data_IF_675894910607
#
_entry.id   IF_675894910607
#
_cell.length_a   1.000
_cell.length_b   1.000
_cell.length_c   1.000
_cell.angle_alpha   90.00
_cell.angle_beta   90.00
_cell.angle_gamma   90.00
#
_symmetry.space_group_name_H-M   'P 1'
#
loop_
_entity.id
_entity.type
_entity.pdbx_description
1 polymer ?
#
# COMPACT_ATOMS: atom_id res chain seq x y z
N UNK A 1 -8.75 33.48 13.95
CA UNK A 1 -9.26 32.70 13.04
C UNK A 1 -7.94 32.05 12.46
N UNK A 2 -8.20 30.26 13.26
CA UNK A 2 -7.04 29.66 12.50
C UNK A 2 -7.13 29.49 11.37
N UNK A 3 -5.63 29.19 10.19
CA UNK A 3 -6.18 29.03 9.39
C UNK A 3 -5.50 27.77 8.94
N UNK A 4 -6.76 27.56 8.61
CA UNK A 4 -7.17 25.79 8.15
C UNK A 4 -6.08 25.39 6.56
N UNK A 5 -4.72 25.88 6.56
CA UNK A 5 -3.73 25.23 5.81
C UNK A 5 -3.90 23.48 6.18
N UNK A 6 -5.10 23.24 5.36
CA UNK A 6 -5.44 21.62 4.95
C UNK A 6 -4.39 20.49 3.79
N UNK A 7 -3.29 21.59 3.97
CA UNK A 7 -2.19 20.45 3.18
C UNK A 7 -1.75 19.98 3.65
N UNK A 8 -1.99 18.72 3.65
CA UNK A 8 -0.93 17.50 4.11
C UNK A 8 0.53 17.52 3.21
N UNK A 9 1.76 17.83 3.68
CA UNK A 9 3.11 17.86 2.78
C UNK A 9 3.35 16.36 2.07
N UNK A 10 3.79 16.45 1.18
CA UNK A 10 4.50 15.38 0.28
C UNK A 10 5.31 14.49 1.48
N UNK A 11 6.26 15.16 2.05
CA UNK A 11 6.93 14.64 2.98
C UNK A 11 5.92 13.28 3.79
N UNK A 12 4.85 13.83 4.70
CA UNK A 12 3.81 13.23 5.75
C UNK A 12 3.16 12.72 5.13
N UNK A 13 2.86 12.77 3.55
CA UNK A 13 1.80 11.87 2.63
C UNK A 13 3.06 10.25 2.77
N UNK A 14 4.13 10.75 2.14
CA UNK A 14 5.68 9.73 2.23
C UNK A 14 5.61 8.51 3.16
N UNK A 15 5.84 9.24 4.52
CA UNK A 15 5.91 8.69 5.57
C UNK A 15 4.56 7.91 6.22
N UNK A 16 3.15 8.19 6.21
CA UNK A 16 2.02 7.31 6.38
C UNK A 16 2.00 6.29 4.99
N UNK A 17 2.46 6.40 3.87
CA UNK A 17 1.88 5.36 3.49
C UNK A 17 3.29 4.50 3.71
N UNK A 18 4.84 4.80 4.50
CA UNK A 18 5.63 3.73 4.51
C UNK A 18 5.41 2.95 6.18
N UNK A 19 4.91 3.59 6.83
CA UNK A 19 4.36 3.29 8.43
C UNK A 19 3.27 1.91 7.51
N UNK A 20 2.08 2.22 7.15
CA UNK A 20 1.31 1.18 6.25
C UNK A 20 1.62 0.40 4.80
N UNK A 21 3.02 0.32 4.63
CA UNK A 21 3.46 -0.70 3.57
C UNK A 21 2.73 -1.77 2.81
N UNK A 22 2.80 -2.37 3.55
CA UNK A 22 2.37 -3.50 3.91
C UNK A 22 0.53 -3.53 3.62
N UNK A 23 0.02 -2.45 4.04
CA UNK A 23 -1.11 -2.19 3.81
C UNK A 23 -1.40 -2.04 2.55
N UNK A 24 -0.61 -1.24 2.01
CA UNK A 24 -0.94 -0.24 0.50
C UNK A 24 0.05 -1.20 -0.40
N UNK A 25 0.54 -2.20 -0.70
CA UNK A 25 1.92 -2.66 -1.08
C UNK A 25 0.86 -3.46 -2.21
N UNK A 26 -0.50 -4.10 -1.62
CA UNK A 26 -1.36 -5.09 -2.76
C UNK A 26 -2.17 -4.27 -3.94
N UNK A 27 -2.03 -2.96 -3.34
CA UNK A 27 -3.04 -1.93 -4.35
C UNK A 27 -1.74 -0.80 -5.08
N UNK A 28 -0.66 -0.75 -4.69
CA UNK A 28 0.28 -0.33 -5.60
C UNK A 28 0.51 -1.27 -6.60
N UNK A 29 1.18 -2.43 -6.29
CA UNK A 29 0.92 -3.74 -7.18
C UNK A 29 -0.08 -3.98 -8.11
N UNK A 30 -1.26 -3.19 -8.02
CA UNK A 30 -2.22 -3.63 -9.03
C UNK A 30 -2.95 -5.48 -8.31
N UNK A 31 -2.75 -5.77 -7.30
CA UNK A 31 -3.46 -6.88 -7.49
C UNK A 31 -4.59 -6.60 -6.51
N UNK A 32 -4.89 -5.86 -5.73
CA UNK A 32 -6.40 -5.81 -5.35
C UNK A 32 -6.38 -4.05 -4.97
N UNK A 33 -7.84 -3.48 -5.12
CA UNK A 33 -8.38 -2.13 -4.50
C UNK A 33 -8.22 -2.35 -3.11
N UNK A 34 -8.28 -1.18 -2.54
CA UNK A 34 -8.05 -0.46 -1.27
C UNK A 34 -9.28 -0.56 -0.69
N UNK A 35 -10.76 -0.87 -0.96
CA UNK A 35 -11.46 -1.02 -0.52
C UNK A 35 -11.77 -3.18 -0.24
N UNK A 36 -11.20 -4.12 -1.11
CA UNK A 36 -10.74 -5.04 -0.42
C UNK A 36 -9.78 -4.89 0.54
N UNK A 37 -8.71 -4.13 0.24
CA UNK A 37 -8.26 -4.55 1.81
C UNK A 37 -8.88 -3.95 3.27
N UNK A 38 -9.51 -3.25 2.98
CA UNK A 38 -10.28 -2.35 4.32
C UNK A 38 -10.83 -3.22 4.66
N UNK A 39 -11.43 -4.44 3.96
CA UNK A 39 -12.35 -5.42 4.55
C UNK A 39 -11.71 -6.97 4.84
N UNK A 40 -9.90 -6.96 4.12
CA UNK A 40 -9.40 -8.10 4.14
C UNK A 40 -9.48 -8.54 5.76
N UNK A 41 -9.46 -9.69 6.17
CA UNK A 41 -8.31 -10.42 7.23
C UNK A 41 -7.34 -10.26 7.10
N UNK A 42 -6.34 -10.59 8.60
CA UNK A 42 -5.12 -10.43 8.66
C UNK A 42 -4.24 -11.48 7.41
N UNK A 43 -4.97 -12.70 7.57
CA UNK A 43 -4.08 -13.46 6.87
C UNK A 43 -4.49 -13.32 5.49
N UNK A 44 -5.66 -12.96 4.79
CA UNK A 44 -5.86 -12.64 3.28
C UNK A 44 -5.06 -11.65 2.87
N UNK A 45 -4.38 -10.21 4.32
CA UNK A 45 -3.59 -9.34 3.73
C UNK A 45 -2.17 -9.87 3.36
N UNK A 46 -1.87 -11.03 4.42
CA UNK A 46 -0.75 -11.54 4.78
C UNK A 46 -0.30 -12.34 3.16
N UNK A 47 -1.69 -13.03 2.14
CA UNK A 47 -1.52 -13.69 1.19
C UNK A 47 -1.39 -12.68 -0.34
N UNK A 48 -1.92 -11.33 -0.08
CA UNK A 48 -1.77 -10.60 -1.12
C UNK A 48 -0.54 -9.94 -1.40
N UNK A 49 -0.26 -9.71 -0.34
CA UNK A 49 1.22 -8.99 0.03
C UNK A 49 2.34 -9.94 -0.70
N UNK A 50 2.01 -11.35 -0.69
CA UNK A 50 3.19 -12.13 -0.97
C UNK A 50 2.95 -12.12 -2.36
N UNK A 51 1.63 -11.98 -2.87
CA UNK A 51 1.26 -12.24 -4.44
C UNK A 51 1.99 -11.30 -4.85
N UNK A 52 1.99 -9.42 -4.21
CA UNK A 52 2.40 -8.41 -5.22
C UNK A 52 3.90 -8.28 -4.59
N UNK A 53 4.78 -9.23 -3.27
CA UNK A 53 6.20 -9.04 -3.76
C UNK A 53 6.59 -10.30 -5.06
N UNK A 54 5.71 -11.19 -5.32
CA UNK A 54 5.96 -12.36 -6.20
C UNK A 54 6.14 -11.48 -8.05
N UNK A 55 5.04 -10.54 -7.99
CA UNK A 55 4.48 -10.51 -9.31
C UNK A 55 5.67 -8.72 -9.43
N UNK A 56 5.82 -8.45 -7.85
CA UNK A 56 7.42 -7.06 -8.10
C UNK A 56 8.43 -7.50 -8.42
N UNK A 57 8.79 -9.14 -7.96
CA UNK A 57 10.32 -10.08 -8.49
C UNK A 57 9.84 -10.39 -9.55
N UNK A 58 8.94 -11.33 -10.48
CA UNK A 58 8.92 -11.02 -11.73
C UNK A 58 9.12 -9.95 -12.22
N UNK A 59 8.32 -9.19 -12.17
CA UNK A 59 9.14 -7.54 -13.27
C UNK A 59 9.98 -6.80 -12.92
N UNK A 60 10.89 -7.45 -12.10
CA UNK A 60 12.67 -6.64 -12.07
C UNK A 60 13.27 -7.92 -12.92
N UNK A 61 12.57 -9.03 -13.72
CA UNK A 61 13.69 -9.50 -14.70
C UNK A 61 13.56 -11.06 -13.33
N UNK A 62 12.92 -11.84 -12.95
CA UNK A 62 12.49 -13.26 -12.32
C UNK A 62 12.97 -14.03 -13.00
N UNK A 63 13.73 -14.70 -12.80
CA UNK A 63 14.37 -16.01 -13.65
C UNK A 63 13.40 -17.07 -14.28
#
# INVERSE_FOLDING_TARGET
>A
MEDCSTSVSNRDAVREVEKEFHFWLPVIAGIATKEEIDVSTASELTILNEVALQKIKLMKGGL
#
